data_IF_698428442676
#
_entry.id   IF_698428442676
#
_cell.length_a   1.000
_cell.length_b   1.000
_cell.length_c   1.000
_cell.angle_alpha   90.00
_cell.angle_beta   90.00
_cell.angle_gamma   90.00
#
_symmetry.space_group_name_H-M   'P 1'
#
loop_
_entity.id
_entity.type
_entity.pdbx_description
1 polymer ?
#
# COMPACT_ATOMS: atom_id res chain seq x y z
N UNK A 1 -5.97 -61.52 -3.59
CA UNK A 1 -5.78 -60.45 -2.13
C UNK A 1 -5.22 -59.32 -2.83
N UNK A 2 -6.62 -58.40 -4.15
CA UNK A 2 -5.16 -57.19 -4.42
C UNK A 2 -5.57 -56.13 -3.11
N UNK A 3 -4.87 -55.67 -2.65
CA UNK A 3 -4.72 -54.38 -2.14
C UNK A 3 -4.85 -52.97 -2.79
N UNK A 4 -6.39 -52.69 -2.12
CA UNK A 4 -7.30 -51.73 -2.83
C UNK A 4 -6.32 -50.19 -1.97
N UNK A 5 -5.67 -49.73 -2.95
CA UNK A 5 -4.55 -48.16 -2.14
C UNK A 5 -6.11 -47.29 -2.26
N UNK A 6 -6.31 -46.07 -0.93
CA UNK A 6 -7.11 -45.48 -0.84
C UNK A 6 -6.79 -44.43 -1.40
N UNK A 7 -7.91 -43.37 -1.85
CA UNK A 7 -7.33 -41.71 -2.37
C UNK A 7 -7.00 -40.96 -2.00
N UNK A 8 -5.67 -40.54 -2.59
CA UNK A 8 -4.70 -39.58 -2.09
C UNK A 8 -5.74 -38.36 -2.06
N UNK A 9 -5.54 -37.23 -0.77
CA UNK A 9 -6.15 -36.04 -0.65
C UNK A 9 -5.92 -35.23 -1.31
N UNK A 10 -6.45 -34.21 -2.15
CA UNK A 10 -5.53 -33.05 -3.22
C UNK A 10 -4.47 -32.64 -1.95
N UNK A 11 -3.11 -32.14 -2.87
CA UNK A 11 -2.33 -31.63 -2.05
C UNK A 11 -2.74 -30.14 -1.93
N UNK A 12 -2.76 -29.63 -0.85
CA UNK A 12 -3.04 -27.87 -0.46
C UNK A 12 -2.67 -26.94 -0.87
N UNK A 13 -1.45 -27.19 -1.70
CA UNK A 13 -1.05 -26.08 -2.96
C UNK A 13 -1.35 -25.63 -4.04
N UNK A 14 -2.24 -24.58 -3.77
CA UNK A 14 -2.56 -23.75 -4.90
C UNK A 14 -3.62 -22.49 -4.82
N UNK A 15 -4.10 -22.69 -3.53
CA UNK A 15 -5.28 -21.50 -3.50
C UNK A 15 -4.94 -20.55 -3.63
N UNK A 16 -4.05 -20.19 -3.18
CA UNK A 16 -2.93 -18.41 -2.82
C UNK A 16 -2.95 -17.79 -3.92
N UNK A 17 -2.81 -18.28 -5.14
CA UNK A 17 -2.74 -17.70 -6.34
C UNK A 17 -4.83 -17.21 -6.98
N UNK A 18 -5.25 -17.77 -6.48
CA UNK A 18 -7.09 -18.20 -7.07
C UNK A 18 -7.46 -16.73 -6.28
N UNK A 19 -7.18 -16.64 -4.78
CA UNK A 19 -7.74 -15.87 -4.20
C UNK A 19 -7.49 -14.08 -4.10
N UNK A 20 -5.75 -14.52 -4.44
CA UNK A 20 -5.57 -13.19 -5.04
C UNK A 20 -5.56 -12.08 -6.38
N UNK A 21 -6.37 -12.87 -7.66
CA UNK A 21 -6.97 -12.52 -8.45
C UNK A 21 -8.63 -12.08 -7.96
N UNK A 22 -9.31 -12.44 -7.15
CA UNK A 22 -10.84 -12.46 -7.46
C UNK A 22 -11.04 -11.13 -6.36
N UNK A 23 -9.82 -11.12 -4.98
CA UNK A 23 -10.43 -9.28 -5.16
C UNK A 23 -9.63 -8.36 -4.46
N UNK A 24 -9.14 -7.60 -5.92
CA UNK A 24 -8.17 -6.43 -6.43
C UNK A 24 -7.64 -5.92 -4.87
N UNK A 25 -9.39 -5.21 -4.68
CA UNK A 25 -8.73 -4.50 -3.51
C UNK A 25 -8.32 -4.54 -2.26
N UNK A 26 -8.62 -5.83 -1.82
CA UNK A 26 -8.20 -6.64 -0.76
C UNK A 26 -6.77 -7.19 -1.05
N UNK A 27 -6.67 -7.57 -2.17
CA UNK A 27 -5.31 -7.95 -2.11
C UNK A 27 -3.70 -6.77 -2.11
N UNK A 28 -4.38 -5.71 -2.71
CA UNK A 28 -3.50 -4.35 -2.75
C UNK A 28 -3.47 -3.80 -1.08
N UNK A 29 -4.88 -3.39 -0.43
CA UNK A 29 -4.60 -3.59 0.69
C UNK A 29 -3.69 -4.24 2.01
N UNK A 30 -3.66 -5.61 1.91
CA UNK A 30 -2.71 -6.46 2.31
C UNK A 30 -1.52 -6.37 2.01
N UNK A 31 -1.05 -5.78 0.56
CA UNK A 31 0.21 -5.50 0.16
C UNK A 31 0.83 -4.14 0.77
N UNK A 32 -0.27 -3.28 1.06
CA UNK A 32 -0.16 -2.50 1.56
C UNK A 32 0.33 -2.51 3.37
N UNK A 33 -0.28 -3.35 3.78
CA UNK A 33 -0.44 -4.14 5.34
C UNK A 33 1.34 -4.94 5.36
N UNK A 34 1.64 -5.18 4.22
CA UNK A 34 2.73 -5.61 4.46
C UNK A 34 2.73 -7.30 3.89
N UNK A 35 1.54 -7.70 3.58
CA UNK A 35 1.23 -8.91 2.93
C UNK A 35 1.22 -9.15 1.56
N UNK A 36 1.68 -9.92 1.07
CA UNK A 36 3.07 -10.07 1.17
C UNK A 36 3.87 -9.15 1.47
N UNK A 37 5.12 -9.62 2.05
CA UNK A 37 6.48 -9.32 2.63
C UNK A 37 7.04 -8.42 1.06
N UNK A 38 6.86 -7.13 1.30
CA UNK A 38 7.89 -6.60 -0.20
C UNK A 38 9.42 -6.01 0.40
N UNK A 39 10.01 -6.64 -0.55
CA UNK A 39 11.78 -6.85 0.19
C UNK A 39 12.30 -5.14 -0.73
N UNK A 40 11.64 -4.63 -2.02
CA UNK A 40 12.18 -3.32 -2.31
C UNK A 40 10.94 -2.30 -1.42
N UNK A 41 12.08 -1.21 -0.90
CA UNK A 41 11.30 -0.36 -0.80
C UNK A 41 10.68 1.02 -1.43
N UNK A 42 11.40 0.36 -2.72
CA UNK A 42 10.49 1.63 -4.40
C UNK A 42 9.70 0.58 -4.52
N UNK A 43 9.68 -0.33 -5.14
CA UNK A 43 8.53 -0.81 -5.13
C UNK A 43 6.94 -0.92 -4.28
N UNK A 44 7.53 -1.07 -3.42
CA UNK A 44 6.10 -0.23 -2.09
C UNK A 44 6.27 0.77 -2.74
N UNK A 45 6.59 2.05 -2.35
CA UNK A 45 6.19 3.18 -2.36
C UNK A 45 6.08 3.78 -3.95
N UNK A 46 6.15 3.11 -4.65
CA UNK A 46 5.61 3.50 -6.28
C UNK A 46 4.16 2.78 -6.71
N UNK A 47 4.36 1.97 -5.26
CA UNK A 47 2.97 0.89 -5.68
C UNK A 47 1.98 1.98 -5.03
N UNK A 48 2.34 2.20 -3.97
CA UNK A 48 1.71 3.02 -2.79
C UNK A 48 0.82 4.44 -3.94
N UNK A 49 2.07 4.95 -4.34
CA UNK A 49 1.96 6.11 -4.97
C UNK A 49 1.24 6.17 -6.51
N UNK A 50 1.09 4.66 -7.35
CA UNK A 50 0.52 4.70 -7.90
C UNK A 50 -1.14 4.67 -7.75
N UNK A 51 -1.81 4.64 -6.97
CA UNK A 51 -2.96 4.49 -5.99
C UNK A 51 -3.53 5.75 -5.31
N UNK A 52 -2.75 6.25 -4.50
CA UNK A 52 -2.84 7.45 -3.75
C UNK A 52 -2.66 8.92 -5.05
N UNK A 53 -1.64 9.05 -5.62
CA UNK A 53 -1.10 10.04 -6.59
C UNK A 53 -0.33 11.04 -5.92
N UNK A 54 0.06 11.54 -6.85
CA UNK A 54 1.07 13.28 -5.93
C UNK A 54 -0.30 14.03 -6.29
N UNK A 55 -0.41 14.99 -5.50
CA UNK A 55 -1.13 16.60 -5.78
C UNK A 55 -0.53 17.49 -6.08
N UNK A 56 -0.70 18.77 -6.81
CA UNK A 56 0.37 19.71 -7.90
C UNK A 56 -0.07 21.13 -6.91
N UNK A 57 -1.32 20.52 -5.78
CA UNK A 57 -2.23 22.21 -5.76
C UNK A 57 -0.64 22.45 -4.79
N UNK A 58 -0.68 24.13 -4.56
CA UNK A 58 0.34 24.52 -4.19
C UNK A 58 0.37 24.47 -2.35
N UNK A 59 -0.70 23.71 -1.69
CA UNK A 59 -1.17 23.90 -0.17
C UNK A 59 -1.03 22.32 0.14
N UNK A 60 -1.01 21.33 -1.35
CA UNK A 60 -1.02 20.45 -0.99
C UNK A 60 0.66 19.62 -1.09
N UNK A 61 1.60 20.12 -1.16
CA UNK A 61 2.80 19.96 -0.96
C UNK A 61 3.51 18.87 0.25
N UNK A 62 2.42 19.71 1.75
CA UNK A 62 2.59 19.08 2.96
C UNK A 62 1.79 17.74 3.05
N UNK A 63 1.18 17.83 1.89
CA UNK A 63 0.00 16.36 1.76
C UNK A 63 0.99 15.07 1.29
N UNK A 64 2.14 15.86 0.28
CA UNK A 64 2.62 15.04 -0.40
C UNK A 64 3.67 14.19 0.63
N UNK A 65 4.54 15.02 1.46
CA UNK A 65 5.15 14.78 2.52
C UNK A 65 4.71 13.93 3.63
N UNK A 66 3.63 14.00 3.79
CA UNK A 66 2.88 13.37 5.01
C UNK A 66 2.95 11.70 4.92
N UNK A 67 2.26 12.11 3.17
CA UNK A 67 2.09 10.61 2.51
C UNK A 67 3.35 9.48 2.66
N UNK A 68 4.38 10.04 1.97
CA UNK A 68 5.65 9.87 2.14
C UNK A 68 6.01 9.58 3.15
N UNK A 69 6.17 10.51 4.34
CA UNK A 69 6.64 9.83 5.70
C UNK A 69 6.06 8.50 6.04
N UNK A 70 4.73 8.73 6.15
CA UNK A 70 3.52 7.63 6.04
C UNK A 70 4.31 6.90 5.31
N UNK A 71 4.15 6.52 4.04
CA UNK A 71 4.84 5.09 3.12
C UNK A 71 5.98 4.90 3.81
N UNK A 72 6.80 5.29 4.21
CA UNK A 72 8.31 5.15 4.47
C UNK A 72 8.15 4.77 6.01
N UNK A 73 7.60 5.07 6.98
CA UNK A 73 7.29 4.32 7.96
C UNK A 73 6.61 3.11 8.45
N UNK A 74 5.41 2.70 7.44
CA UNK A 74 4.55 2.09 7.43
C UNK A 74 5.53 0.78 6.72
N UNK A 75 6.30 1.13 5.80
CA UNK A 75 7.48 0.14 4.97
C UNK A 75 8.30 -1.14 6.32
N UNK A 76 8.86 0.23 6.69
CA UNK A 76 9.95 -0.09 7.75
C UNK A 76 9.25 -0.70 9.09
N UNK A 77 7.92 -0.31 9.87
CA UNK A 77 7.32 -1.35 10.45
C UNK A 77 6.81 -2.46 9.87
N UNK A 78 6.98 -2.68 8.70
CA UNK A 78 6.33 -3.75 8.18
C UNK A 78 7.31 -5.02 8.11
N UNK A 79 8.35 -4.41 7.92
CA UNK A 79 9.87 -4.95 7.96
C UNK A 79 10.64 -5.34 9.24
N UNK A 80 10.16 -4.70 10.40
CA UNK A 80 11.16 -5.08 11.70
C UNK A 80 10.12 -4.68 12.70
N UNK A 81 9.21 -5.67 13.47
CA UNK A 81 8.83 -5.79 14.33
C UNK A 81 9.37 -4.39 15.81
N UNK A 82 10.34 -4.55 15.68
CA UNK A 82 11.41 -3.53 16.72
C UNK A 82 10.87 -2.03 16.61
N UNK A 83 11.21 -1.87 14.69
CA UNK A 83 10.18 -0.35 14.46
C UNK A 83 9.07 -0.35 14.91
N UNK A 84 8.44 -1.34 14.60
CA UNK A 84 6.77 -1.17 15.04
C UNK A 84 6.45 -1.13 16.55
N UNK A 85 7.04 -2.02 16.91
CA UNK A 85 6.98 -1.41 18.35
C UNK A 85 7.61 -0.11 19.22
N UNK A 86 8.70 0.19 18.33
CA UNK A 86 8.97 1.49 18.93
C UNK A 86 7.93 2.76 18.22
N UNK A 87 7.21 2.28 17.48
CA UNK A 87 6.89 3.41 17.08
C UNK A 87 5.57 3.31 17.57
N UNK A 88 4.77 2.41 17.85
CA UNK A 88 3.57 2.30 18.83
C UNK A 88 3.75 2.16 20.01
N UNK A 89 4.82 2.14 20.60
CA UNK A 89 4.86 2.46 22.17
C UNK A 89 5.62 3.10 22.57
N UNK A 90 4.99 4.40 22.46
CA UNK A 90 6.50 5.44 23.06
C UNK A 90 6.77 5.69 24.06
N UNK A 91 6.47 4.82 24.73
CA UNK A 91 6.79 4.55 26.51
C UNK A 91 7.18 3.47 26.54
N UNK A 92 8.50 3.53 26.56
CA UNK A 92 9.41 2.41 27.56
C UNK A 92 10.63 1.98 26.85
N UNK A 93 11.75 3.32 26.78
CA UNK A 93 13.09 3.41 26.83
C UNK A 93 13.83 3.34 25.11
N UNK A 94 12.50 2.78 24.05
CA UNK A 94 12.97 2.81 22.42
C UNK A 94 12.34 3.92 22.20
N UNK A 95 13.72 5.07 22.18
CA UNK A 95 13.12 6.02 21.30
C UNK A 95 13.62 5.51 19.64
N UNK A 96 12.55 5.95 19.27
CA UNK A 96 12.17 5.08 17.70
C UNK A 96 12.95 5.62 17.00
N UNK A 97 13.80 4.65 16.15
CA UNK A 97 14.59 5.36 14.74
C UNK A 97 14.74 6.75 14.02
N UNK A 98 14.16 7.69 14.70
CA UNK A 98 13.66 8.94 13.72
C UNK A 98 14.93 9.06 13.22
N UNK A 99 16.10 9.06 13.41
CA UNK A 99 17.17 9.45 12.01
C UNK A 99 17.14 8.66 11.38
N UNK A 100 16.61 7.33 11.71
CA UNK A 100 16.52 6.24 10.17
C UNK A 100 15.00 6.33 9.40
N UNK A 101 14.45 6.93 9.91
CA UNK A 101 13.06 6.98 9.36
C UNK A 101 13.74 8.24 8.60
N UNK A 102 14.05 9.46 8.87
CA UNK A 102 14.40 10.78 8.50
C UNK A 102 15.27 10.45 6.90
N UNK A 103 16.13 9.50 7.10
CA UNK A 103 16.95 8.84 6.27
C UNK A 103 16.36 8.45 5.39
N UNK A 104 15.43 7.53 5.46
CA UNK A 104 14.66 6.57 4.13
C UNK A 104 13.69 7.38 3.38
N UNK A 105 13.15 8.73 4.01
CA UNK A 105 12.07 9.75 3.84
C UNK A 105 13.18 10.74 2.98
N UNK A 106 14.36 10.60 3.27
CA UNK A 106 15.12 11.95 2.28
C UNK A 106 15.20 10.79 1.07
N UNK A 107 16.16 9.89 1.05
CA UNK A 107 16.14 9.14 -0.17
C UNK A 107 14.93 8.75 -0.96
N UNK A 108 13.47 8.47 -0.29
CA UNK A 108 12.47 8.31 -1.16
C UNK A 108 11.91 9.68 -1.93
N UNK A 109 12.04 11.03 -1.64
CA UNK A 109 11.98 11.97 -1.57
C UNK A 109 12.82 12.20 -3.05
N UNK A 110 14.17 11.83 -3.05
CA UNK A 110 15.17 12.36 -3.90
C UNK A 110 14.39 11.04 -5.02
N UNK A 111 14.45 9.95 -4.66
CA UNK A 111 13.80 9.18 -6.08
C UNK A 111 12.77 9.42 -6.79
N UNK A 112 12.02 10.50 -5.86
CA UNK A 112 10.20 10.61 -6.54
C UNK A 112 10.54 12.30 -6.72
N UNK A 113 11.65 12.65 -6.50
CA UNK A 113 12.44 13.97 -7.10
C UNK A 113 12.51 13.84 -8.86
N UNK A 114 13.62 12.25 -9.00
CA UNK A 114 13.88 12.24 -9.97
C UNK A 114 12.75 11.76 -10.80
N UNK A 115 11.53 10.84 -10.39
CA UNK A 115 10.33 10.49 -11.38
C UNK A 115 9.57 11.54 -11.76
N UNK A 116 9.32 12.40 -10.89
CA UNK A 116 8.41 13.88 -11.50
C UNK A 116 9.22 14.33 -12.27
N UNK A 117 10.75 14.87 -12.29
CA UNK A 117 11.33 15.36 -13.54
C UNK A 117 11.21 14.69 -14.36
N UNK A 118 11.49 13.33 -14.63
CA UNK A 118 11.89 12.63 -15.85
C UNK A 118 10.59 12.17 -16.43
N UNK A 119 9.03 12.36 -15.93
CA UNK A 119 7.83 11.82 -15.99
C UNK A 119 6.68 12.40 -15.93
N UNK A 120 6.83 13.70 -15.66
CA UNK A 120 5.98 14.79 -14.98
C UNK A 120 6.38 16.17 -14.86
N UNK A 121 6.99 16.47 -16.27
CA UNK A 121 7.86 17.92 -16.19
C UNK A 121 6.68 19.49 -15.78
N UNK A 122 5.69 19.03 -16.30
CA UNK A 122 4.23 19.71 -15.95
C UNK A 122 4.11 20.10 -14.13
N UNK A 123 4.97 19.06 -13.83
CA UNK A 123 4.48 18.76 -11.98
C UNK A 123 5.26 19.59 -11.41
N UNK A 124 5.28 20.65 -10.54
CA UNK A 124 6.27 20.94 -10.03
C UNK A 124 6.51 20.23 -8.48
N UNK A 125 7.15 19.55 -8.44
CA UNK A 125 7.49 18.98 -7.09
C UNK A 125 8.92 18.79 -7.16
N UNK A 126 9.82 19.86 -6.53
CA UNK A 126 11.15 19.49 -6.48
C UNK A 126 11.38 19.75 -4.88
N UNK A 127 11.87 18.67 -4.54
CA UNK A 127 12.58 18.21 -2.86
C UNK A 127 13.88 18.57 -2.93
N UNK A 128 14.71 17.55 -3.53
CA UNK A 128 16.07 17.78 -3.51
C UNK A 128 16.30 18.22 -5.48
N UNK A 129 17.88 18.55 -5.83
CA UNK A 129 18.68 18.41 -6.73
C UNK A 129 18.97 16.77 -6.72
N UNK A 130 18.48 16.09 -8.06
CA UNK A 130 18.83 15.04 -8.65
C UNK A 130 18.77 14.69 -9.72
N UNK A 131 19.60 15.84 -10.74
CA UNK A 131 19.60 15.95 -12.06
C UNK A 131 20.62 14.60 -12.38
N UNK A 132 21.77 14.41 -11.93
CA UNK A 132 22.69 13.18 -11.83
C UNK A 132 22.14 12.26 -10.71
N UNK A 133 22.76 10.73 -11.52
CA UNK A 133 22.74 9.86 -10.32
C UNK A 133 23.99 10.03 -9.42
N UNK A 134 25.03 10.49 -9.58
CA UNK A 134 26.06 11.19 -8.31
C UNK A 134 25.30 12.42 -7.59
N UNK A 135 24.41 13.45 -7.65
CA UNK A 135 23.97 14.12 -6.68
C UNK A 135 22.89 12.73 -5.91
N UNK A 136 22.22 12.41 -6.78
CA UNK A 136 20.78 10.95 -6.38
C UNK A 136 22.22 10.63 -4.97
N UNK A 137 23.19 9.90 -5.46
CA UNK A 137 23.79 8.96 -4.47
C UNK A 137 24.56 10.29 -3.18
N UNK A 138 24.85 11.19 -3.50
CA UNK A 138 25.41 11.90 -2.50
C UNK A 138 24.02 12.01 -0.98
N UNK A 139 23.30 11.90 -1.65
CA UNK A 139 21.76 12.14 -0.71
C UNK A 139 22.18 10.57 0.07
N UNK A 140 22.39 9.94 -1.06
CA UNK A 140 22.33 7.79 -0.14
C UNK A 140 23.03 8.24 0.98
N UNK A 141 24.81 8.34 0.53
CA UNK A 141 26.29 8.45 1.74
C UNK A 141 25.91 9.03 2.18
N UNK A 142 25.20 10.49 2.33
CA UNK A 142 25.14 11.65 3.97
C UNK A 142 24.16 11.20 4.48
N UNK A 143 23.58 9.87 4.48
CA UNK A 143 22.81 9.10 5.51
C UNK A 143 23.36 8.58 6.76
N UNK A 144 23.37 7.98 7.72
CA UNK A 144 24.02 6.78 8.32
C UNK A 144 23.17 5.39 7.69
N UNK A 145 23.21 5.47 6.46
CA UNK A 145 22.05 3.89 6.33
C UNK A 145 22.94 3.33 6.11
N UNK A 146 23.93 2.84 6.43
CA UNK A 146 25.31 1.67 6.02
C UNK A 146 24.82 0.74 7.23
N UNK A 147 25.26 1.57 8.69
CA UNK A 147 25.03 0.79 9.59
C UNK A 147 23.75 0.36 10.44
N UNK A 148 22.88 1.49 10.29
CA UNK A 148 21.95 1.44 10.98
C UNK A 148 20.60 0.70 10.30
N UNK A 149 20.72 0.64 8.64
CA UNK A 149 19.87 -0.19 8.04
C UNK A 149 20.00 -2.04 8.23
N UNK A 150 21.38 -2.10 8.85
CA UNK A 150 22.11 -3.35 8.88
C UNK A 150 21.30 -3.97 9.93
N UNK A 151 22.01 -3.22 11.33
CA UNK A 151 21.06 -3.28 12.60
C UNK A 151 19.78 -3.65 12.85
N UNK A 152 18.86 -3.03 11.61
CA UNK A 152 17.27 -3.51 11.45
C UNK A 152 16.86 -4.17 10.68
N UNK A 153 17.84 -4.77 9.92
CA UNK A 153 17.88 -6.16 9.15
C UNK A 153 17.07 -5.67 7.75
N UNK A 154 17.04 -4.26 7.48
CA UNK A 154 16.62 -3.59 6.18
C UNK A 154 17.27 -3.86 5.04
N UNK A 155 17.19 -4.64 3.52
CA UNK A 155 17.48 -4.71 2.79
C UNK A 155 17.55 -3.52 2.08
N UNK A 156 18.73 -2.47 2.03
CA UNK A 156 19.06 -1.51 1.67
C UNK A 156 20.09 -1.42 0.45
N UNK A 157 20.19 -1.68 -0.67
CA UNK A 157 21.26 -1.98 -1.29
C UNK A 157 21.80 -0.57 -2.19
N UNK A 158 22.71 -0.21 -2.00
CA UNK A 158 23.61 1.13 -3.11
C UNK A 158 23.13 1.32 -4.41
N UNK A 159 23.87 0.18 -4.89
CA UNK A 159 23.98 -0.35 -5.94
C UNK A 159 22.26 -0.17 -6.57
N UNK A 160 21.19 -1.42 -5.93
CA UNK A 160 20.02 -1.39 -6.31
C UNK A 160 19.19 0.16 -6.34
N UNK A 161 19.86 0.90 -4.90
CA UNK A 161 19.39 1.91 -5.48
C UNK A 161 19.45 3.15 -6.72
N UNK A 162 20.86 3.24 -6.74
CA UNK A 162 21.30 3.83 -7.99
C UNK A 162 20.72 2.99 -9.57
N UNK A 163 20.61 2.02 -9.46
CA UNK A 163 20.02 1.27 -10.52
C UNK A 163 18.30 1.75 -10.70
N UNK A 164 17.94 2.06 -9.64
CA UNK A 164 16.20 2.59 -9.40
C UNK A 164 16.04 3.97 -9.61
N UNK A 165 17.30 4.90 -9.79
CA UNK A 165 17.68 5.73 -9.80
C UNK A 165 17.45 6.20 -12.08
N UNK A 166 18.79 4.99 -12.13
CA UNK A 166 19.16 5.18 -13.53
C UNK A 166 17.48 4.40 -14.19
N UNK A 167 16.87 3.65 -13.43
CA UNK A 167 15.64 2.80 -14.59
C UNK A 167 14.45 4.58 -14.35
N UNK A 168 13.93 4.99 -13.40
CA UNK A 168 13.49 6.16 -13.61
C UNK A 168 13.52 7.13 -14.44
N UNK A 169 14.66 7.48 -14.43
CA UNK A 169 15.46 8.84 -15.27
C UNK A 169 15.05 7.52 -17.07
N UNK A 170 15.48 6.46 -17.22
CA UNK A 170 15.04 5.95 -18.56
C UNK A 170 13.43 5.80 -18.65
N UNK A 171 12.62 6.71 -18.16
CA UNK A 171 11.19 6.17 -18.02
C UNK A 171 10.99 4.70 -17.74
N UNK A 172 11.73 3.42 -16.77
CA UNK A 172 11.19 2.45 -16.50
C UNK A 172 10.26 2.38 -15.41
N UNK A 173 9.13 2.50 -15.34
CA UNK A 173 8.56 2.50 -14.13
C UNK A 173 8.78 1.53 -13.55
N UNK A 174 8.41 0.89 -12.02
CA UNK A 174 8.61 -0.79 -11.32
C UNK A 174 7.43 -1.17 -11.59
N UNK A 175 7.27 -2.10 -11.69
CA UNK A 175 6.46 -3.31 -12.12
C UNK A 175 5.18 -3.56 -11.13
N UNK A 176 4.38 -3.81 -11.28
CA UNK A 176 3.50 -3.92 -9.92
C UNK A 176 3.51 -5.44 -9.74
N UNK A 177 3.46 -5.24 -8.08
CA UNK A 177 3.67 -6.60 -7.11
C UNK A 177 2.83 -7.79 -7.44
N UNK A 178 1.33 -7.78 -8.30
CA UNK A 178 0.27 -8.48 -8.82
C UNK A 178 0.78 -9.11 -10.73
N UNK A 179 1.68 -8.68 -10.57
CA UNK A 179 1.80 -8.84 -12.32
C UNK A 179 2.26 -10.45 -12.38
N UNK A 180 2.05 -10.88 -13.18
CA UNK A 180 2.92 -12.23 -13.54
C UNK A 180 4.22 -12.15 -14.53
N UNK A 181 5.00 -12.30 -14.36
CA UNK A 181 6.57 -11.99 -15.11
C UNK A 181 6.72 -12.09 -16.81
N UNK A 182 5.11 -12.98 -16.94
CA UNK A 182 4.24 -12.91 -18.50
C UNK A 182 3.48 -11.65 -19.25
N UNK A 183 3.05 -11.11 -18.07
CA UNK A 183 2.02 -10.09 -18.41
C UNK A 183 2.86 -9.01 -18.60
N UNK A 184 2.46 -8.31 -19.61
CA UNK A 184 2.66 -7.22 -20.34
C UNK A 184 3.11 -5.77 -19.74
N UNK A 185 3.84 -4.85 -19.65
CA UNK A 185 4.49 -3.43 -19.40
C UNK A 185 3.14 -2.68 -18.85
N UNK A 186 2.64 -3.12 -17.53
CA UNK A 186 1.98 -2.34 -16.67
C UNK A 186 2.53 -1.60 -15.99
N UNK A 187 3.71 -0.34 -16.66
CA UNK A 187 4.10 0.18 -15.57
C UNK A 187 3.31 1.47 -14.38
N UNK A 188 4.10 1.21 -13.14
CA UNK A 188 3.11 1.68 -11.70
C UNK A 188 3.16 3.11 -11.87
N UNK A 189 2.00 3.22 -13.05
CA UNK A 189 2.48 5.29 -13.43
C UNK A 189 0.94 5.69 -12.37
N UNK A 190 2.14 6.78 -11.29
CA UNK A 190 1.54 7.67 -10.65
C UNK A 190 0.70 8.43 -11.26
N UNK A 191 -0.53 9.16 -10.73
CA UNK A 191 -1.77 9.43 -11.10
C UNK A 191 -1.16 11.08 -10.46
N UNK A 192 -1.39 11.90 -11.27
CA UNK A 192 -1.44 12.94 -11.21
C UNK A 192 -2.86 14.51 -10.67
N UNK A 193 -2.72 15.34 -10.10
CA UNK A 193 -4.21 16.04 -10.12
C UNK A 193 -4.93 16.27 -10.82
N UNK A 194 -5.99 15.89 -11.50
CA UNK A 194 -6.97 15.86 -12.81
C UNK A 194 -7.47 14.50 -13.00
N UNK A 195 -6.13 13.88 -12.98
CA UNK A 195 -6.63 12.37 -13.42
C UNK A 195 -7.83 11.34 -12.75
N UNK A 196 -8.61 10.86 -13.48
CA UNK A 196 -9.67 10.28 -13.29
C UNK A 196 -9.88 9.11 -11.70
N UNK A 197 -8.71 8.59 -11.53
CA UNK A 197 -8.26 7.99 -10.32
C UNK A 197 -8.24 7.82 -9.25
N UNK A 198 -7.88 9.65 -9.26
CA UNK A 198 -7.74 10.36 -8.17
C UNK A 198 -9.24 11.08 -7.68
N UNK A 199 -10.02 10.93 -8.61
CA UNK A 199 -11.67 11.21 -8.02
C UNK A 199 -11.89 10.92 -6.59
N UNK A 200 -12.72 11.49 -5.78
CA UNK A 200 -13.22 10.65 -4.65
C UNK A 200 -14.07 9.92 -4.64
N UNK A 201 -13.83 8.44 -3.87
CA UNK A 201 -14.66 7.42 -3.88
C UNK A 201 -15.89 7.78 -3.88
N UNK A 202 -17.31 7.34 -4.66
CA UNK A 202 -18.95 7.66 -4.12
C UNK A 202 -19.20 7.11 -3.07
N UNK A 203 -18.43 5.94 -2.46
CA UNK A 203 -19.02 5.19 -1.30
C UNK A 203 -17.35 5.09 -0.46
N UNK A 204 -17.05 5.60 0.19
CA UNK A 204 -16.61 5.32 1.24
C UNK A 204 -16.86 4.43 2.49
N UNK A 205 -16.23 3.48 3.23
CA UNK A 205 -16.93 2.99 3.95
C UNK A 205 -16.39 3.27 5.66
N UNK A 206 -15.95 4.56 5.81
CA UNK A 206 -15.54 5.34 6.79
C UNK A 206 -16.86 4.93 8.26
N UNK A 207 -17.88 4.95 8.31
CA UNK A 207 -19.19 4.60 8.70
C UNK A 207 -18.90 2.91 9.48
N UNK A 208 -17.52 2.28 8.61
CA UNK A 208 -17.87 0.57 9.06
C UNK A 208 -16.07 0.78 9.69
N UNK A 209 -16.32 -0.03 11.31
CA UNK A 209 -15.06 -0.71 11.56
C UNK A 209 -14.54 -1.60 10.91
N UNK A 210 -13.18 -2.07 11.16
CA UNK A 210 -12.81 -2.67 10.32
C UNK A 210 -13.13 -4.48 10.75
N UNK A 211 -13.75 -4.30 12.43
CA UNK A 211 -14.06 -5.53 13.06
C UNK A 211 -15.55 -5.65 12.41
N UNK A 212 -16.56 -4.61 12.21
CA UNK A 212 -17.88 -4.70 11.79
C UNK A 212 -17.93 -5.54 10.31
N UNK A 213 -16.65 -4.99 9.26
CA UNK A 213 -16.17 -5.38 7.78
C UNK A 213 -15.79 -6.54 7.74
N UNK A 214 -15.22 -7.11 8.84
CA UNK A 214 -14.65 -8.75 9.24
C UNK A 214 -16.03 -9.28 9.14
N UNK A 215 -16.92 -9.22 10.44
CA UNK A 215 -18.26 -9.57 10.59
C UNK A 215 -19.01 -10.32 9.59
N UNK A 216 -19.02 -8.90 8.74
CA UNK A 216 -19.88 -9.12 7.84
C UNK A 216 -19.46 -10.11 6.63
N UNK A 217 -18.35 -9.50 5.97
CA UNK A 217 -17.61 -10.17 4.85
C UNK A 217 -17.18 -11.47 5.28
N UNK A 218 -16.78 -11.98 6.62
CA UNK A 218 -16.51 -13.23 6.91
C UNK A 218 -14.79 -13.57 6.60
N UNK A 219 -14.23 -12.46 6.27
CA UNK A 219 -12.83 -12.20 5.31
C UNK A 219 -11.77 -11.60 6.51
N UNK A 220 -11.11 -11.76 7.18
CA UNK A 220 -10.07 -11.06 7.62
C UNK A 220 -9.65 -9.80 7.19
N UNK A 221 -9.88 -8.01 7.39
CA UNK A 221 -9.60 -7.17 6.66
C UNK A 221 -8.31 -6.21 7.03
N UNK A 222 -7.10 -6.13 6.33
CA UNK A 222 -6.19 -5.62 7.13
C UNK A 222 -6.59 -4.10 7.43
N UNK A 223 -5.61 -3.52 8.76
CA UNK A 223 -6.24 -2.52 9.45
C UNK A 223 -5.20 -1.44 8.61
N UNK A 224 -5.89 -0.53 7.82
CA UNK A 224 -5.25 0.77 6.97
C UNK A 224 -4.78 1.93 8.20
N UNK A 225 -5.81 1.87 9.22
CA UNK A 225 -5.00 3.28 10.56
C UNK A 225 -5.72 4.50 9.91
N UNK A 226 -5.09 5.32 9.68
CA UNK A 226 -6.42 6.97 9.77
C UNK A 226 -5.84 7.52 8.68
N UNK A 227 -5.10 6.69 7.50
CA UNK A 227 -4.39 7.41 6.02
C UNK A 227 -5.19 6.41 5.32
N UNK A 228 -6.06 5.29 5.46
CA UNK A 228 -6.50 4.19 4.22
C UNK A 228 -7.78 4.21 4.55
N UNK A 229 -8.83 4.31 3.77
CA UNK A 229 -10.16 4.12 4.10
C UNK A 229 -10.62 3.40 2.79
N UNK A 230 -11.39 1.35 3.24
CA UNK A 230 -12.12 0.89 2.27
C UNK A 230 -13.23 1.76 1.48
N UNK A 231 -13.48 1.81 0.24
CA UNK A 231 -14.44 2.13 -0.44
C UNK A 231 -14.98 0.64 -1.48
N UNK A 232 -16.28 0.59 -1.59
CA UNK A 232 -17.05 -0.18 -3.03
C UNK A 232 -17.29 0.82 -4.26
N UNK A 233 -17.25 0.29 -5.30
CA UNK A 233 -17.48 0.87 -6.65
C UNK A 233 -19.20 1.14 -6.49
N UNK A 234 -20.22 0.55 -6.57
CA UNK A 234 -21.82 0.72 -6.81
C UNK A 234 -22.20 1.05 -5.19
N UNK A 235 -23.56 1.34 -5.23
CA UNK A 235 -24.45 1.77 -4.40
C UNK A 235 -24.95 0.40 -3.63
N UNK A 236 -25.03 -0.62 -4.80
CA UNK A 236 -25.28 -1.64 -4.65
C UNK A 236 -24.52 -2.58 -3.37
N UNK A 237 -23.11 -2.65 -3.20
CA UNK A 237 -22.39 -3.37 -3.10
C UNK A 237 -22.42 -2.64 -1.42
N UNK A 238 -22.31 -1.07 -1.53
CA UNK A 238 -22.58 -0.12 -0.13
C UNK A 238 -23.92 -0.36 0.97
N UNK A 239 -24.87 -0.45 0.05
CA UNK A 239 -26.47 -0.76 0.77
C UNK A 239 -26.29 -2.37 1.13
N UNK A 240 -25.38 -3.43 0.46
CA UNK A 240 -25.68 -4.75 1.08
C UNK A 240 -25.04 -4.88 2.26
N UNK A 241 -23.25 -3.21 2.12
CA UNK A 241 -22.55 -3.81 3.60
C UNK A 241 -23.45 -3.14 4.91
N UNK A 242 -24.41 -2.09 4.52
CA UNK A 242 -25.20 -1.10 6.12
C UNK A 242 -26.58 -2.27 5.86
N UNK A 243 -27.12 -3.29 5.02
CA UNK A 243 -27.72 -4.48 5.50
C UNK A 243 -27.16 -5.46 6.09
N UNK A 244 -25.85 -5.89 6.13
CA UNK A 244 -25.23 -6.62 6.82
C UNK A 244 -25.19 -6.18 8.01
N UNK A 245 -24.51 -4.33 8.12
CA UNK A 245 -24.07 -4.24 9.55
C UNK A 245 -25.75 -3.83 10.61
N UNK A 246 -26.64 -3.48 9.98
CA UNK A 246 -27.57 -3.79 10.61
C UNK A 246 -28.27 -4.93 11.42
N UNK A 247 -27.44 -6.12 10.60
CA UNK A 247 -27.66 -7.77 10.67
C UNK A 247 -26.90 -8.12 12.20
N UNK A 248 -25.81 -8.03 11.69
CA UNK A 248 -24.48 -7.91 12.82
C UNK A 248 -24.34 -7.32 14.07
N UNK A 249 -25.00 -5.70 13.93
CA UNK A 249 -24.90 -4.96 15.24
C UNK A 249 -26.16 -5.11 16.16
N UNK A 250 -27.84 -5.59 15.46
CA UNK A 250 -28.37 -5.76 16.38
C UNK A 250 -29.55 -7.01 16.43
N UNK A 251 -29.14 -8.12 15.99
CA UNK A 251 -29.30 -9.27 15.98
C UNK A 251 -30.90 -9.87 15.66
N UNK A 252 -31.15 -8.98 14.70
CA UNK A 252 -32.14 -9.16 14.56
C UNK A 252 -33.01 -9.98 14.46
N UNK A 253 -34.11 -10.80 15.47
CA UNK A 253 -34.68 -12.38 14.85
C UNK A 253 -35.22 -12.04 13.50
N UNK A 254 -35.21 -13.04 12.80
CA UNK A 254 -35.55 -13.35 11.56
C UNK A 254 -34.81 -12.50 10.25
N UNK A 255 -34.15 -11.84 10.50
CA UNK A 255 -33.42 -10.96 9.43
C UNK A 255 -31.88 -12.52 8.94
N UNK A 256 -31.68 -12.68 7.32
CA UNK A 256 -30.85 -13.63 7.14
C UNK A 256 -29.49 -12.64 7.02
N UNK A 257 -28.63 -13.34 7.84
CA UNK A 257 -26.90 -12.55 7.13
C UNK A 257 -26.90 -12.64 5.67
N UNK A 258 -26.10 -11.80 5.41
CA UNK A 258 -25.17 -11.65 4.00
C UNK A 258 -24.95 -13.21 3.35
N UNK A 259 -25.61 -13.39 2.01
CA UNK A 259 -25.19 -14.96 1.55
C UNK A 259 -23.51 -15.04 1.19
N UNK A 260 -22.66 -15.98 0.74
CA UNK A 260 -21.49 -16.16 0.31
C UNK A 260 -21.64 -15.34 -0.62
N UNK A 261 -22.60 -15.51 -1.56
CA UNK A 261 -22.23 -14.75 -3.05
C UNK A 261 -22.42 -13.56 -2.66
N UNK A 262 -23.44 -12.61 -2.23
CA UNK A 262 -23.30 -11.34 -2.14
C UNK A 262 -21.97 -11.11 -0.86
N UNK A 263 -21.48 -11.61 -0.38
CA UNK A 263 -19.91 -11.23 0.55
C UNK A 263 -18.77 -11.16 -0.45
N UNK A 264 -18.70 -12.19 -1.47
CA UNK A 264 -18.17 -12.27 -2.94
C UNK A 264 -18.10 -11.08 -4.07
N UNK A 265 -19.77 -10.35 -4.01
CA UNK A 265 -20.00 -9.39 -4.84
C UNK A 265 -19.24 -8.25 -4.27
N UNK A 266 -19.58 -8.07 -2.75
CA UNK A 266 -18.88 -6.80 -2.21
C UNK A 266 -17.46 -6.70 -1.77
N UNK A 267 -16.58 -7.96 -1.84
CA UNK A 267 -15.19 -8.05 -1.76
C UNK A 267 -14.69 -8.09 -3.00
N UNK A 268 -15.27 -8.18 -4.66
CA UNK A 268 -15.13 -7.91 -5.92
C UNK A 268 -15.00 -6.39 -6.14
N UNK A 269 -15.90 -5.62 -5.48
CA UNK A 269 -15.93 -4.38 -5.48
C UNK A 269 -15.31 -3.42 -4.72
N UNK A 270 -15.12 -4.62 -3.40
CA UNK A 270 -13.97 -3.17 -2.12
C UNK A 270 -12.50 -3.05 -3.56
N UNK A 271 -12.14 -1.73 -2.94
CA UNK A 271 -10.93 -1.13 -3.14
C UNK A 271 -10.67 0.07 -2.57
N UNK A 272 -9.07 0.15 -2.49
CA UNK A 272 -8.49 0.94 -1.52
C UNK A 272 -8.30 2.05 -1.73
N UNK A 273 -9.06 2.84 -1.45
CA UNK A 273 -9.08 4.59 -1.73
C UNK A 273 -8.04 4.88 -0.38
N UNK A 274 -6.67 5.23 -0.57
CA UNK A 274 -5.71 6.07 0.51
C UNK A 274 -6.33 7.23 -0.10
N UNK A 275 -7.49 8.02 0.04
CA UNK A 275 -8.05 9.53 0.05
C UNK A 275 -7.10 9.98 0.81
N UNK A 276 -5.52 11.11 0.97
CA UNK A 276 -5.11 11.79 1.91
C UNK A 276 -6.67 12.46 2.35
N UNK A 277 -7.09 12.84 3.54
CA UNK A 277 -7.66 13.83 4.39
C UNK A 277 -7.58 15.39 4.45
N UNK A 278 -6.96 15.71 3.12
CA UNK A 278 -6.71 16.99 3.10
C UNK A 278 -8.09 17.83 2.23
N UNK A 279 -8.91 17.13 2.49
CA UNK A 279 -10.43 17.32 1.93
C UNK A 279 -11.43 17.69 3.20
N UNK A 280 -11.66 18.67 4.24
CA UNK A 280 -12.19 18.73 5.33
C UNK A 280 -11.79 18.57 6.53
N UNK A 281 -11.46 19.58 7.30
CA UNK A 281 -12.51 20.80 7.49
C UNK A 281 -11.10 22.05 7.62
#
# INVERSE_FOLDING_TARGET
>A
MEKISAPQLPQLADNTESLSKQYEGLAEARYVDGSPEESSLFRYVFFVLSKKGLSNRRYDYWTNDRNIERMCTRFLCNRSPEIAFAHNYRSANGVPPTSLIDSVIKVVKAIITAYVDANCPEFAYKAYNVDTVEEFLAIVDGTPMSREFQAWGLPFDREELAQFYTDVKDRKEPKSPFQAPSAGNTLLKIPLTGDLCLQEPEFPLDHFTVKELEGILGEKIPDLGQDGIYCVRSHSAYKLLYKGKKEFLYKVKGKKPLTEEQKDAVLKELWLNQVSRAYGV
#
